data_IF_494296356426
#
_entry.id   IF_494296356426
#
_cell.length_a   1.000
_cell.length_b   1.000
_cell.length_c   1.000
_cell.angle_alpha   90.00
_cell.angle_beta   90.00
_cell.angle_gamma   90.00
#
_symmetry.space_group_name_H-M   'P 1'
#
loop_
_entity.id
_entity.type
_entity.pdbx_description
1 polymer ?
#
# COMPACT_ATOMS: atom_id res chain seq x y z
N UNK A 1 -14.81 -14.58 28.20
CA UNK A 1 -15.24 -14.88 26.03
C UNK A 1 -14.41 -14.34 25.22
N UNK A 2 -13.55 -13.41 25.03
CA UNK A 2 -13.08 -12.55 23.98
C UNK A 2 -12.03 -13.24 23.78
N UNK A 3 -10.95 -14.06 24.30
CA UNK A 3 -10.08 -15.42 24.34
C UNK A 3 -10.70 -16.25 23.57
N UNK A 4 -11.46 -16.50 23.52
CA UNK A 4 -11.88 -17.68 22.60
C UNK A 4 -12.31 -17.73 21.07
N UNK A 5 -12.83 -16.38 20.96
CA UNK A 5 -12.73 -15.96 19.59
C UNK A 5 -11.72 -15.80 18.95
N UNK A 6 -10.46 -15.56 19.21
CA UNK A 6 -9.70 -15.53 18.42
C UNK A 6 -8.71 -16.75 18.93
N UNK A 7 -8.79 -17.51 19.36
CA UNK A 7 -7.82 -19.13 19.40
C UNK A 7 -8.63 -20.10 19.49
N UNK A 8 -9.80 -20.31 19.29
CA UNK A 8 -10.30 -21.91 18.96
C UNK A 8 -10.15 -21.74 17.40
N UNK A 9 -9.99 -23.05 16.79
CA UNK A 9 -10.28 -23.14 15.80
C UNK A 9 -12.06 -23.09 15.08
N UNK A 10 -11.49 -22.65 14.05
CA UNK A 10 -13.77 -22.16 13.36
C UNK A 10 -14.38 -23.54 13.66
N UNK A 11 -14.30 -24.67 13.49
CA UNK A 11 -15.11 -25.82 14.18
C UNK A 11 -16.29 -25.85 15.63
N UNK A 12 -14.69 -25.88 16.28
CA UNK A 12 -14.98 -25.90 17.78
C UNK A 12 -15.82 -24.23 18.27
N UNK A 13 -15.43 -23.33 17.83
CA UNK A 13 -15.99 -22.23 17.77
C UNK A 13 -17.30 -22.13 17.68
N UNK A 14 -17.81 -23.05 16.21
CA UNK A 14 -19.69 -22.87 16.11
C UNK A 14 -20.19 -23.28 16.65
N UNK A 15 -19.37 -25.02 16.92
CA UNK A 15 -20.17 -26.08 17.82
C UNK A 15 -20.52 -25.55 19.43
N UNK A 16 -19.62 -24.48 19.87
CA UNK A 16 -20.03 -24.02 21.35
C UNK A 16 -20.96 -23.11 20.99
N UNK A 17 -21.13 -22.28 19.80
CA UNK A 17 -22.05 -20.78 19.61
C UNK A 17 -23.22 -21.59 19.07
N UNK A 18 -23.52 -22.76 18.32
CA UNK A 18 -24.52 -23.40 17.77
C UNK A 18 -24.58 -24.79 18.38
N UNK A 19 -24.80 -25.38 19.55
CA UNK A 19 -24.75 -26.91 19.15
C UNK A 19 -26.14 -27.39 19.34
N UNK A 20 -27.27 -26.75 19.26
CA UNK A 20 -28.53 -27.18 19.02
C UNK A 20 -29.44 -26.85 18.27
N UNK A 21 -27.96 -26.93 16.66
CA UNK A 21 -28.69 -26.43 15.59
C UNK A 21 -27.66 -27.21 14.32
N UNK A 22 -27.94 -27.13 13.11
CA UNK A 22 -27.76 -27.91 12.33
C UNK A 22 -26.68 -26.86 11.42
N UNK A 23 -25.54 -26.59 11.60
CA UNK A 23 -24.25 -26.05 10.84
C UNK A 23 -24.17 -26.43 9.68
N UNK A 24 -24.07 -25.67 8.89
CA UNK A 24 -23.97 -26.05 6.98
C UNK A 24 -22.56 -24.92 7.27
N UNK A 25 -21.71 -25.77 6.42
CA UNK A 25 -19.98 -24.82 6.47
C UNK A 25 -19.70 -24.81 4.83
N UNK A 26 -19.35 -23.92 4.24
CA UNK A 26 -18.46 -23.66 3.15
C UNK A 26 -17.19 -23.55 3.34
N UNK A 27 -16.80 -24.26 2.13
CA UNK A 27 -14.90 -23.67 1.91
C UNK A 27 -14.57 -22.15 2.12
N UNK A 28 -13.65 -22.62 2.68
CA UNK A 28 -12.96 -21.35 3.23
C UNK A 28 -11.98 -21.07 1.91
N UNK A 29 -11.96 -19.18 2.21
CA UNK A 29 -11.88 -18.42 1.03
C UNK A 29 -10.94 -17.77 1.45
N UNK A 30 -9.48 -17.96 0.84
CA UNK A 30 -8.18 -17.10 1.51
C UNK A 30 -8.15 -15.94 1.56
N UNK A 31 -7.93 -15.12 3.29
CA UNK A 31 -8.15 -13.94 3.14
C UNK A 31 -6.67 -13.32 2.91
N UNK A 32 -6.38 -11.93 2.30
CA UNK A 32 -4.85 -11.72 2.62
C UNK A 32 -4.93 -10.14 2.75
N UNK A 33 -4.18 -9.65 2.46
CA UNK A 33 -3.99 -7.79 2.90
C UNK A 33 -3.40 -8.00 1.00
N UNK A 34 -4.48 -6.88 0.61
CA UNK A 34 -3.33 -6.22 -0.61
C UNK A 34 -4.12 -4.36 -0.90
N UNK A 35 -3.01 -4.01 -1.08
CA UNK A 35 -3.15 -2.50 -1.26
C UNK A 35 -2.56 -2.22 -3.32
N UNK A 36 -3.40 -1.62 -3.45
CA UNK A 36 -3.64 -1.27 -5.00
C UNK A 36 -2.79 -0.20 -5.29
N UNK A 37 -1.86 0.48 -4.52
CA UNK A 37 -1.01 1.63 -4.43
C UNK A 37 0.51 0.99 -5.06
N UNK A 38 1.33 1.67 -5.96
CA UNK A 38 2.41 1.25 -6.60
C UNK A 38 3.21 2.49 -6.54
N UNK A 39 4.27 2.57 -6.84
CA UNK A 39 5.24 3.55 -7.08
C UNK A 39 4.66 4.33 -8.39
N UNK A 40 4.59 3.90 -9.50
CA UNK A 40 3.77 4.57 -10.64
C UNK A 40 2.65 5.17 -10.73
N UNK A 41 1.76 4.67 -9.68
CA UNK A 41 0.52 5.63 -8.54
C UNK A 41 0.89 6.57 -7.77
N UNK A 42 1.89 6.60 -6.95
CA UNK A 42 2.05 7.57 -6.27
C UNK A 42 3.22 9.00 -7.29
N UNK A 43 4.10 8.44 -8.50
CA UNK A 43 4.54 9.24 -9.27
C UNK A 43 3.46 9.74 -9.91
N UNK A 44 2.12 9.22 -10.34
CA UNK A 44 1.17 9.84 -10.91
C UNK A 44 0.31 11.13 -10.34
N UNK A 45 0.46 10.81 -9.31
CA UNK A 45 0.04 11.93 -7.85
C UNK A 45 1.12 12.73 -7.93
N UNK A 46 2.16 12.78 -7.85
CA UNK A 46 3.00 13.73 -7.67
C UNK A 46 3.34 14.35 -9.32
N UNK A 47 3.28 13.93 -10.23
CA UNK A 47 2.61 14.51 -11.61
C UNK A 47 1.61 15.52 -11.87
N UNK A 48 0.62 15.48 -11.15
CA UNK A 48 -0.51 16.58 -11.08
C UNK A 48 0.01 17.93 -10.24
N UNK A 49 1.28 17.86 -9.87
CA UNK A 49 2.01 19.34 -9.49
C UNK A 49 2.49 20.11 -10.65
N UNK A 50 2.89 21.46 -10.93
CA UNK A 50 2.98 22.00 -11.66
C UNK A 50 4.71 21.17 -11.51
N UNK A 51 5.84 21.82 -12.08
CA UNK A 51 6.99 21.47 -12.16
C UNK A 51 7.85 22.27 -11.20
N UNK A 52 7.30 23.47 -11.39
CA UNK A 52 8.14 24.32 -10.26
C UNK A 52 7.66 23.88 -8.58
N UNK A 53 6.76 23.39 -8.54
CA UNK A 53 6.66 23.00 -7.27
C UNK A 53 6.81 22.08 -6.85
N UNK A 54 7.36 20.71 -7.60
CA UNK A 54 8.00 19.64 -7.45
C UNK A 54 9.04 19.60 -7.02
N UNK A 55 9.87 20.82 -8.09
CA UNK A 55 11.55 20.85 -7.79
C UNK A 55 11.86 21.67 -6.37
N UNK A 56 10.65 23.22 -5.96
CA UNK A 56 10.99 23.34 -4.48
C UNK A 56 10.98 22.20 -3.69
N UNK A 57 9.54 21.27 -3.90
CA UNK A 57 9.17 20.54 -2.94
C UNK A 57 10.84 19.55 -2.66
N UNK A 58 11.23 19.37 -3.53
CA UNK A 58 12.98 18.26 -3.67
C UNK A 58 13.98 19.31 -3.35
N UNK A 59 14.06 20.45 -3.34
CA UNK A 59 14.80 21.63 -2.90
C UNK A 59 14.73 21.84 -1.03
N UNK A 60 13.37 21.72 -0.67
CA UNK A 60 12.79 21.77 0.95
C UNK A 60 13.30 20.56 1.43
N UNK A 61 13.19 19.55 0.67
CA UNK A 61 13.32 18.33 1.26
C UNK A 61 14.25 17.48 1.21
N UNK A 62 15.62 18.21 0.90
CA UNK A 62 16.69 17.79 0.72
C UNK A 62 18.02 16.67 -0.08
N UNK A 63 16.61 17.03 -1.69
CA UNK A 63 16.90 16.33 -2.66
C UNK A 63 16.11 15.01 -2.89
N UNK A 64 15.53 14.68 -2.16
CA UNK A 64 14.72 13.44 -2.11
C UNK A 64 13.06 13.96 -1.63
N UNK A 65 11.61 13.45 -2.46
CA UNK A 65 10.38 14.17 -2.34
C UNK A 65 10.18 12.38 -1.37
N UNK A 66 9.28 12.12 -0.69
CA UNK A 66 9.07 10.68 -0.35
C UNK A 66 7.36 10.58 -0.17
N UNK A 67 6.96 10.02 -0.31
CA UNK A 67 4.97 9.98 -0.51
C UNK A 67 4.77 8.72 0.48
N UNK A 68 4.08 8.68 1.14
CA UNK A 68 3.54 7.45 1.86
C UNK A 68 2.50 7.07 1.81
N UNK A 69 2.50 5.61 1.66
CA UNK A 69 0.37 5.31 1.54
C UNK A 69 0.24 4.84 3.15
N UNK A 70 -1.15 5.93 2.81
CA UNK A 70 -2.15 5.94 4.29
C UNK A 70 -2.72 4.45 4.77
N UNK A 71 -2.46 3.78 3.47
CA UNK A 71 -3.05 2.50 3.52
C UNK A 71 -2.61 1.25 4.13
N UNK A 72 -1.43 1.11 3.76
CA UNK A 72 -0.13 0.13 3.67
C UNK A 72 0.91 0.61 4.47
N UNK A 73 1.30 1.55 4.31
CA UNK A 73 2.39 3.02 5.35
C UNK A 73 3.05 2.34 4.26
N UNK A 74 3.34 1.74 2.86
CA UNK A 74 4.55 1.81 1.65
C UNK A 74 5.32 3.20 1.78
N UNK A 75 6.44 3.43 1.53
CA UNK A 75 7.12 4.77 1.34
C UNK A 75 7.83 4.71 0.09
N UNK A 76 7.41 5.56 -0.62
CA UNK A 76 7.86 5.64 -2.25
C UNK A 76 8.71 6.66 -2.30
N UNK A 77 10.39 6.89 -2.59
CA UNK A 77 11.27 8.22 -2.88
C UNK A 77 11.02 8.49 -4.15
N UNK A 78 11.18 9.69 -4.54
CA UNK A 78 11.51 9.90 -5.76
C UNK A 78 12.62 11.42 -5.62
N UNK A 79 13.96 11.37 -6.25
CA UNK A 79 15.26 11.80 -6.35
C UNK A 79 14.75 13.29 -7.38
N UNK A 80 15.82 13.80 -7.51
CA UNK A 80 16.11 14.67 -8.83
C UNK A 80 15.91 14.04 -10.14
N UNK A 81 16.37 13.02 -10.92
CA UNK A 81 16.13 12.23 -12.02
C UNK A 81 14.56 11.84 -11.93
N UNK A 82 14.04 11.55 -10.92
CA UNK A 82 12.99 10.99 -10.58
C UNK A 82 12.05 11.80 -11.53
N UNK A 83 11.97 13.40 -10.69
CA UNK A 83 11.40 14.12 -10.63
C UNK A 83 11.54 14.67 -12.12
N UNK A 84 13.17 14.82 -12.62
CA UNK A 84 13.21 15.29 -14.17
C UNK A 84 12.51 14.50 -15.27
N UNK A 85 12.56 12.67 -15.20
CA UNK A 85 11.74 12.13 -15.72
C UNK A 85 10.52 12.50 -15.71
N UNK A 86 9.82 12.28 -14.68
CA UNK A 86 8.20 12.42 -14.64
C UNK A 86 7.83 13.85 -15.61
N UNK A 87 8.49 15.07 -15.92
CA UNK A 87 7.96 16.18 -16.47
C UNK A 87 8.65 16.51 -17.62
N UNK A 88 9.64 15.48 -17.95
CA UNK A 88 10.10 15.29 -19.23
C UNK A 88 9.10 14.58 -20.58
N UNK A 89 7.76 13.89 -20.28
CA UNK A 89 6.98 13.68 -21.23
C UNK A 89 7.01 11.88 -21.20
N UNK A 90 8.13 11.32 -20.85
CA UNK A 90 8.09 9.95 -20.54
C UNK A 90 7.95 9.23 -19.66
N UNK A 91 6.69 9.00 -19.56
CA UNK A 91 5.50 8.53 -18.32
C UNK A 91 6.15 7.27 -17.79
N UNK A 92 6.36 7.46 -16.66
CA UNK A 92 6.78 6.44 -15.65
C UNK A 92 7.78 5.34 -16.13
N UNK A 93 8.90 5.22 -16.93
CA UNK A 93 9.54 3.70 -16.98
C UNK A 93 10.20 3.32 -15.91
N UNK A 94 10.34 3.24 -14.65
CA UNK A 94 10.75 2.57 -13.56
C UNK A 94 12.28 2.66 -13.62
N UNK A 95 12.82 3.59 -12.50
CA UNK A 95 14.06 4.04 -12.59
C UNK A 95 14.36 2.71 -11.57
N UNK A 96 15.72 2.47 -11.93
CA UNK A 96 16.31 1.71 -11.02
C UNK A 96 15.99 1.13 -9.55
N UNK A 97 15.86 0.30 -8.88
CA UNK A 97 16.07 -0.36 -7.54
C UNK A 97 17.24 0.42 -6.77
N UNK A 98 17.76 1.61 -6.19
CA UNK A 98 18.58 1.91 -5.80
C UNK A 98 18.10 1.78 -4.08
N UNK A 99 18.98 0.18 -3.54
CA UNK A 99 19.02 -0.14 -2.32
C UNK A 99 19.89 0.98 -1.46
N UNK A 100 19.65 1.57 -0.32
CA UNK A 100 20.50 1.79 0.61
C UNK A 100 20.70 0.54 1.88
#
# INVERSE_FOLDING_TARGET
HAKELLFLNYPALLHRLYHREIVLLFACLPLQFRCSVSRERSASALASLVQVDAELLLAEQGGSVGIDCQFCNERYAFDAADIAQLFAGAGSEAPSQTRH
#
